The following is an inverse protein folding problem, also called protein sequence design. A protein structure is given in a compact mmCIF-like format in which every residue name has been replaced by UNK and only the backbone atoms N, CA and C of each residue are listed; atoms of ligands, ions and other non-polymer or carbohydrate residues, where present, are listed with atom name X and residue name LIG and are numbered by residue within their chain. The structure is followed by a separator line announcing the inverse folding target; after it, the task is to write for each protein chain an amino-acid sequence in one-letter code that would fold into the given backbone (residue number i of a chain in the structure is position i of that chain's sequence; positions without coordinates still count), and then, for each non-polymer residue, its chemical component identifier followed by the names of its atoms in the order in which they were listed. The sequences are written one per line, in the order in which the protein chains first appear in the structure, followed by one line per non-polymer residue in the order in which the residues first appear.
data_IF_604125304391
#
_entry.id   IF_604125304391
#
_cell.length_a   1.000
_cell.length_b   1.000
_cell.length_c   1.000
_cell.angle_alpha   90.00
_cell.angle_beta   90.00
_cell.angle_gamma   90.00
#
_symmetry.space_group_name_H-M   'P 1'
#
loop_
_entity.id
_entity.type
_entity.pdbx_description
1 polymer ?
#
# COMPACT_ATOMS: atom_id res chain seq x y z
N UNK A 1 28.14 24.30 -9.46
CA UNK A 1 27.08 23.08 -9.62
C UNK A 1 26.87 22.65 -7.93
N UNK A 2 25.52 22.69 -7.81
CA UNK A 2 25.00 21.54 -7.03
C UNK A 2 25.53 20.17 -7.45
N UNK A 3 26.11 19.28 -6.65
CA UNK A 3 26.25 17.72 -6.83
C UNK A 3 24.94 17.19 -6.53
N UNK A 4 24.38 16.51 -7.10
CA UNK A 4 23.59 15.75 -6.87
C UNK A 4 24.17 14.30 -6.40
N UNK A 5 23.27 14.30 -5.57
CA UNK A 5 24.20 12.46 -4.64
C UNK A 5 23.44 11.49 -5.21
N UNK A 6 22.38 11.52 -6.37
CA UNK A 6 21.72 10.08 -7.20
C UNK A 6 20.77 9.30 -5.53
N UNK A 7 20.77 9.61 -3.98
CA UNK A 7 20.00 8.97 -3.42
C UNK A 7 19.01 9.80 -3.01
N UNK A 8 17.69 8.84 -3.29
CA UNK A 8 16.57 9.71 -2.26
C UNK A 8 16.44 9.62 -0.50
N UNK A 9 17.66 9.82 -0.37
CA UNK A 9 17.65 9.25 1.09
C UNK A 9 18.53 10.27 1.70
N UNK A 10 19.65 10.54 0.76
CA UNK A 10 20.99 11.53 1.31
C UNK A 10 20.62 13.01 1.19
N UNK A 11 19.95 13.39 0.15
CA UNK A 11 19.15 15.11 0.05
C UNK A 11 18.06 14.76 -0.60
N UNK A 12 17.40 16.13 -0.05
CA UNK A 12 15.84 16.26 -0.32
C UNK A 12 15.46 16.46 -2.14
N UNK A 13 16.64 16.78 -2.50
CA UNK A 13 16.36 17.45 -4.11
C UNK A 13 16.44 16.01 -5.12
N UNK A 14 17.70 15.13 -4.79
CA UNK A 14 17.62 13.70 -5.49
C UNK A 14 16.32 13.11 -4.85
N UNK A 15 15.24 13.28 -3.61
CA UNK A 15 15.00 12.62 -3.20
C UNK A 15 13.71 13.27 -3.91
N UNK A 16 13.17 14.33 -4.17
CA UNK A 16 12.24 14.87 -4.67
C UNK A 16 11.99 14.83 -6.13
N UNK A 17 13.11 14.62 -6.92
CA UNK A 17 13.04 14.01 -8.45
C UNK A 17 13.01 12.99 -8.56
N UNK A 18 13.71 11.42 -7.98
CA UNK A 18 13.10 10.21 -7.98
C UNK A 18 11.67 10.14 -7.34
N UNK A 19 11.28 11.24 -6.90
CA UNK A 19 9.97 10.98 -6.21
C UNK A 19 8.76 11.19 -7.89
N UNK A 20 9.63 12.49 -8.07
CA UNK A 20 8.92 12.62 -9.29
C UNK A 20 8.79 11.53 -10.84
N UNK A 21 10.29 10.93 -10.85
CA UNK A 21 10.03 9.84 -11.80
C UNK A 21 9.25 9.08 -11.27
N UNK A 22 9.23 8.51 -10.20
CA UNK A 22 8.21 7.40 -10.39
C UNK A 22 7.15 7.69 -10.36
N UNK A 23 6.41 8.65 -9.47
CA UNK A 23 5.09 9.02 -10.08
C UNK A 23 4.75 9.10 -11.59
N UNK A 24 5.71 9.18 -12.50
CA UNK A 24 5.21 9.33 -14.11
C UNK A 24 5.25 7.87 -14.26
N UNK A 25 6.40 7.13 -13.53
CA UNK A 25 6.37 5.28 -14.28
C UNK A 25 5.24 4.93 -13.41
N UNK A 26 4.59 5.41 -12.48
CA UNK A 26 3.33 4.71 -11.61
C UNK A 26 1.95 5.14 -13.01
N UNK A 27 2.24 6.43 -13.52
CA UNK A 27 0.99 6.96 -14.22
C UNK A 27 0.82 6.41 -15.16
N UNK A 28 1.83 6.05 -15.80
CA UNK A 28 2.57 5.62 -17.53
C UNK A 28 1.49 3.72 -16.91
N UNK A 29 1.80 3.04 -15.72
CA UNK A 29 0.79 1.72 -16.08
C UNK A 29 -0.64 1.78 -15.10
N UNK A 30 -0.73 2.91 -14.36
CA UNK A 30 -2.63 3.12 -14.22
C UNK A 30 -3.32 3.70 -15.61
N UNK A 31 -2.74 4.39 -16.67
CA UNK A 31 -3.79 4.60 -17.41
C UNK A 31 -3.99 3.25 -18.72
N UNK A 32 -2.61 2.65 -19.07
CA UNK A 32 -3.13 1.85 -19.58
C UNK A 32 -3.96 0.49 -18.83
N UNK A 33 -3.90 0.13 -17.67
CA UNK A 33 -4.64 -0.53 -16.77
C UNK A 33 -6.08 -0.09 -17.18
N UNK A 34 -6.49 0.78 -17.20
CA UNK A 34 -7.69 1.36 -16.96
C UNK A 34 -8.40 1.08 -18.13
N UNK A 35 -8.05 1.45 -19.39
CA UNK A 35 -8.09 1.13 -20.75
C UNK A 35 -8.56 -0.02 -20.97
N UNK A 36 -7.60 -1.03 -20.25
CA UNK A 36 -7.78 -2.08 -20.59
C UNK A 36 -9.02 -2.96 -19.63
N UNK A 37 -9.68 -1.83 -18.73
CA UNK A 37 -10.74 -2.40 -18.25
C UNK A 37 -10.88 -2.75 -16.58
N UNK A 38 -9.44 -2.74 -16.60
CA UNK A 38 -8.77 -2.39 -15.01
C UNK A 38 -8.94 -1.81 -13.55
N UNK A 39 -9.01 -2.16 -12.59
CA UNK A 39 -9.32 -0.92 -12.11
C UNK A 39 -7.92 -0.41 -11.14
N UNK A 40 -7.59 0.27 -10.50
CA UNK A 40 -6.83 0.69 -9.68
C UNK A 40 -7.16 1.43 -8.54
N UNK A 41 -6.90 0.37 -7.41
CA UNK A 41 -7.75 0.24 -5.75
C UNK A 41 -6.51 0.94 -4.90
N UNK A 42 -6.61 2.09 -3.83
CA UNK A 42 -5.76 2.35 -2.86
C UNK A 42 -6.03 1.90 -1.45
N UNK A 43 -5.59 0.88 -1.17
CA UNK A 43 -5.22 0.51 0.24
C UNK A 43 -4.48 1.52 1.30
N UNK A 44 -4.72 2.05 2.21
CA UNK A 44 -4.01 2.18 3.60
C UNK A 44 -4.10 1.80 4.48
N UNK A 45 -3.35 1.56 5.12
CA UNK A 45 -2.96 0.80 6.58
C UNK A 45 -1.98 1.11 7.32
N UNK A 46 -2.61 1.17 8.60
CA UNK A 46 -1.97 1.65 9.52
C UNK A 46 -2.07 0.84 10.86
N UNK A 47 -0.57 0.65 11.82
CA UNK A 47 -0.16 0.67 12.91
C UNK A 47 -0.83 0.96 13.81
N UNK A 48 -1.92 0.73 14.97
CA UNK A 48 -2.23 1.11 16.20
C UNK A 48 -1.10 1.06 17.10
N UNK A 49 -0.56 2.22 17.90
CA UNK A 49 1.30 2.31 18.49
C UNK A 49 1.04 3.62 19.31
N UNK A 50 1.52 4.03 20.05
CA UNK A 50 1.65 5.17 21.71
C UNK A 50 2.78 5.89 20.97
N UNK A 51 3.14 6.55 22.26
CA UNK A 51 4.57 7.47 21.94
C UNK A 51 5.71 6.69 22.40
N UNK A 52 5.68 5.74 22.91
CA UNK A 52 6.94 5.15 23.76
C UNK A 52 7.73 4.05 22.48
N UNK A 53 6.73 4.11 21.35
CA UNK A 53 7.28 2.81 19.85
C UNK A 53 8.59 3.34 19.60
N UNK A 54 9.30 2.69 19.32
CA UNK A 54 10.51 2.66 18.71
C UNK A 54 9.76 2.46 16.82
N UNK A 55 10.45 3.86 16.13
CA UNK A 55 9.96 3.54 14.71
C UNK A 55 10.95 2.11 13.77
N UNK A 56 12.06 1.84 14.21
CA UNK A 56 12.78 1.02 13.38
C UNK A 56 11.97 -0.39 13.63
N UNK A 57 11.00 -1.02 15.02
CA UNK A 57 10.31 -2.16 15.33
C UNK A 57 9.24 -2.11 14.08
N UNK A 58 8.60 -0.49 14.69
CA UNK A 58 7.14 -0.44 13.59
C UNK A 58 6.90 -0.60 12.47
N UNK A 59 8.49 0.01 11.46
CA UNK A 59 8.59 -0.30 10.06
C UNK A 59 9.05 -1.43 9.55
N UNK A 60 9.62 -2.60 10.34
CA UNK A 60 9.67 -3.95 10.59
C UNK A 60 8.17 -4.71 10.19
N UNK A 61 7.36 -4.12 11.46
CA UNK A 61 6.09 -5.22 12.18
C UNK A 61 5.60 -4.31 10.42
N UNK A 62 5.42 -3.37 10.31
CA UNK A 62 3.84 -2.99 9.11
C UNK A 62 4.54 -3.96 7.52
N UNK A 63 5.48 -3.94 7.39
CA UNK A 63 6.51 -4.48 6.15
C UNK A 63 5.82 -6.36 6.42
N UNK A 64 6.50 -6.60 7.10
CA UNK A 64 5.83 -8.01 7.76
C UNK A 64 4.20 -8.18 7.75
N UNK A 65 3.88 -7.78 8.36
CA UNK A 65 2.15 -7.08 8.63
C UNK A 65 1.69 -7.41 6.90
N UNK A 66 2.06 -6.37 6.21
CA UNK A 66 1.73 -5.95 4.94
C UNK A 66 1.48 -7.59 3.84
N UNK A 67 2.99 -8.00 4.36
CA UNK A 67 3.31 -9.34 3.63
C UNK A 67 2.75 -10.62 3.85
N UNK A 68 2.09 -10.98 5.09
CA UNK A 68 0.89 -11.92 5.56
C UNK A 68 -0.23 -11.11 5.11
N UNK A 69 -0.21 -9.84 4.90
CA UNK A 69 -1.99 -9.68 4.29
C UNK A 69 -2.15 -10.12 2.98
N UNK A 70 -1.23 -9.86 2.03
CA UNK A 70 -1.24 -10.18 0.74
C UNK A 70 -0.24 -11.37 0.15
N UNK A 71 -0.56 -12.64 1.02
CA UNK A 71 0.02 -13.62 0.71
C UNK A 71 -0.74 -14.97 1.51
N UNK A 72 0.19 -16.44 1.17
CA UNK A 72 -1.01 -17.37 2.11
C UNK A 72 -1.94 -18.09 0.80
N UNK A 73 -2.54 -19.19 1.22
CA UNK A 73 -3.95 -19.36 1.06
C UNK A 73 -4.91 -18.65 0.75
N UNK A 74 -5.09 -17.64 1.80
CA UNK A 74 -6.72 -16.83 1.85
C UNK A 74 -5.97 -15.68 0.94
N UNK A 75 -4.68 -15.11 0.55
CA UNK A 75 -4.57 -14.59 -0.62
C UNK A 75 -5.06 -15.02 -1.77
N UNK A 76 -4.88 -16.09 -2.03
CA UNK A 76 -5.70 -16.88 -3.02
C UNK A 76 -6.59 -16.75 -3.34
N UNK A 77 -7.51 -16.87 -2.34
CA UNK A 77 -9.20 -16.80 -2.54
C UNK A 77 -9.79 -15.19 -2.52
N UNK A 78 -8.90 -14.20 -2.52
CA UNK A 78 -9.17 -12.65 -2.49
C UNK A 78 -10.11 -13.14 -3.94
N UNK A 79 -9.87 -13.89 -4.75
CA UNK A 79 -10.70 -14.35 -6.36
C UNK A 79 -12.68 -14.44 -5.57
N UNK A 80 -12.45 -15.21 -4.10
CA UNK A 80 -13.92 -15.41 -4.10
C UNK A 80 -14.79 -14.65 -2.88
N UNK A 81 -14.60 -13.51 -2.80
CA UNK A 81 -14.80 -12.46 -1.64
C UNK A 81 -16.23 -12.38 -1.64
N UNK A 82 -16.66 -12.37 -3.03
CA UNK A 82 -18.22 -12.50 -2.73
C UNK A 82 -18.72 -12.91 -4.22
N UNK A 83 -18.59 -14.34 -4.42
CA UNK A 83 -18.90 -14.93 -5.48
C UNK A 83 -18.67 -14.81 -6.79
N UNK A 84 -17.71 -13.87 -7.01
CA UNK A 84 -16.89 -13.16 -7.73
C UNK A 84 -15.42 -12.94 -7.87
N UNK A 85 -14.87 -13.43 -8.88
CA UNK A 85 -13.01 -13.10 -9.70
C UNK A 85 -13.26 -11.64 -9.25
N UNK A 86 -11.94 -11.46 -8.18
CA UNK A 86 -11.16 -10.22 -7.80
C UNK A 86 -9.64 -10.80 -7.95
N UNK A 87 -9.54 -10.70 -9.36
CA UNK A 87 -7.67 -10.99 -9.90
C UNK A 87 -6.71 -9.73 -9.28
N UNK A 88 -5.90 -9.51 -8.82
CA UNK A 88 -5.22 -8.69 -8.06
C UNK A 88 -3.74 -9.13 -9.25
N UNK A 89 -3.89 -8.50 -9.80
CA UNK A 89 -2.51 -8.24 -10.80
C UNK A 89 -1.38 -8.07 -10.64
N UNK A 90 -1.38 -6.95 -9.50
CA UNK A 90 -0.18 -6.71 -8.75
C UNK A 90 -0.46 -5.70 -8.03
N UNK A 91 0.51 -5.18 -6.87
CA UNK A 91 0.70 -3.83 -6.33
C UNK A 91 1.55 -2.71 -6.26
N UNK A 92 1.92 -1.67 -5.54
CA UNK A 92 3.26 -1.04 -5.48
C UNK A 92 2.57 -0.46 -4.16
N UNK A 93 3.79 -0.23 -3.59
CA UNK A 93 3.65 0.35 -2.00
C UNK A 93 4.61 1.81 -1.88
N UNK A 94 4.07 2.59 -0.90
CA UNK A 94 4.77 3.36 -0.05
C UNK A 94 4.22 3.43 1.14
N UNK A 95 5.93 3.81 2.12
CA UNK A 95 5.43 3.79 3.43
C UNK A 95 5.24 5.45 3.76
N UNK A 96 4.48 6.39 4.55
CA UNK A 96 4.56 7.42 5.13
C UNK A 96 5.07 7.30 6.47
N UNK A 97 5.91 8.02 7.05
CA UNK A 97 6.30 7.98 8.39
C UNK A 97 5.92 9.65 8.55
N UNK A 98 4.54 9.99 9.64
CA UNK A 98 4.99 11.23 10.26
C UNK A 98 5.09 11.19 11.74
N UNK A 99 5.60 12.69 12.32
CA UNK A 99 5.38 12.42 13.88
C UNK A 99 4.32 13.26 14.28
N UNK A 100 4.02 12.81 15.34
CA UNK A 100 2.82 13.97 15.79
C UNK A 100 2.68 13.99 17.42
N UNK A 101 1.55 14.05 18.40
CA UNK A 101 1.64 14.42 19.57
C UNK A 101 2.02 12.89 20.04
N UNK A 102 1.43 11.88 19.75
CA UNK A 102 1.71 9.96 19.77
C UNK A 102 2.59 9.53 19.08
N UNK A 103 3.73 10.70 18.98
CA UNK A 103 5.03 9.98 18.49
C UNK A 103 5.21 9.54 16.70
N UNK A 104 6.13 8.30 16.22
CA UNK A 104 5.83 7.99 14.88
C UNK A 104 4.18 7.64 14.71
N UNK A 105 3.83 7.45 13.51
CA UNK A 105 2.60 7.41 12.70
C UNK A 105 3.08 7.26 11.09
N UNK A 106 3.65 5.73 11.34
CA UNK A 106 3.72 4.94 10.10
C UNK A 106 2.54 4.17 9.26
N UNK A 107 2.43 4.71 8.24
CA UNK A 107 1.22 4.07 7.15
C UNK A 107 1.75 3.66 6.25
N UNK A 108 1.55 3.03 5.30
CA UNK A 108 1.53 1.91 4.42
C UNK A 108 0.37 2.09 3.04
N UNK A 109 0.71 3.17 2.16
CA UNK A 109 -0.60 3.33 1.10
C UNK A 109 0.29 2.42 -0.24
N UNK A 110 -0.80 1.65 -0.77
CA UNK A 110 -0.97 0.41 -1.54
C UNK A 110 -1.56 0.82 -2.90
N UNK A 111 -1.41 0.84 -3.64
CA UNK A 111 -2.14 0.51 -5.03
C UNK A 111 -1.71 -1.00 -5.33
N UNK A 112 -3.16 -1.26 -6.00
CA UNK A 112 -3.73 -2.46 -6.40
C UNK A 112 -3.92 -2.23 -7.66
N UNK A 113 -3.61 -2.88 -8.52
CA UNK A 113 -4.10 -2.91 -10.03
C UNK A 113 -5.01 -4.77 -9.53
N UNK A 114 -6.20 -4.10 -10.45
CA UNK A 114 -6.91 -5.11 -10.08
C UNK A 114 -7.89 -5.36 -11.61
N UNK A 115 -7.84 -6.69 -12.16
CA UNK A 115 -8.16 -7.20 -13.50
C UNK A 115 -9.40 -6.29 -14.25
N UNK A 116 -10.69 -6.21 -13.16
CA UNK A 116 -11.47 -5.38 -13.09
C UNK A 116 -11.96 -4.67 -12.69
N UNK A 117 -12.97 -3.55 -12.69
CA UNK A 117 -13.82 -2.46 -12.30
C UNK A 117 -14.60 -3.28 -10.55
N UNK A 118 -14.20 -2.81 -10.05
CA UNK A 118 -15.11 -3.43 -8.24
C UNK A 118 -16.12 -2.32 -8.45
N UNK A 119 -17.40 -3.17 -7.92
CA UNK A 119 -18.65 -2.33 -6.93
C UNK A 119 -18.25 -2.38 -5.91
N UNK A 120 -18.92 -1.12 -5.00
CA UNK A 120 -19.10 -0.40 -3.88
C UNK A 120 -18.44 -1.79 -2.77
N UNK A 121 -20.08 -2.97 -3.09
CA UNK A 121 -20.18 -4.01 -2.04
C UNK A 121 -18.53 -5.15 -2.22
N UNK A 122 -17.96 -5.08 -3.48
CA UNK A 122 -17.04 -5.30 -3.43
C UNK A 122 -15.76 -4.86 -2.72
N UNK A 123 -15.75 -3.72 -2.89
CA UNK A 123 -14.71 -2.99 -2.40
C UNK A 123 -14.56 -3.11 -0.84
N UNK A 124 -15.86 -2.86 -0.06
CA UNK A 124 -16.20 -3.47 1.24
C UNK A 124 -15.55 -4.94 1.69
N UNK A 125 -15.69 -5.73 0.76
CA UNK A 125 -15.54 -7.12 1.08
C UNK A 125 -13.73 -6.90 0.77
N UNK A 126 -13.21 -6.84 0.18
CA UNK A 126 -12.16 -6.17 0.14
C UNK A 126 -11.15 -5.45 1.68
N UNK A 127 -11.95 -4.56 1.27
CA UNK A 127 -11.53 -3.76 2.63
C UNK A 127 -11.25 -4.49 4.16
N UNK A 128 -12.47 -5.33 4.37
CA UNK A 128 -13.19 -6.05 5.36
C UNK A 128 -11.77 -7.53 5.61
N UNK A 129 -11.73 -8.21 4.39
CA UNK A 129 -10.61 -8.83 4.03
C UNK A 129 -9.13 -8.13 4.30
N UNK A 130 -8.75 -7.48 4.05
CA UNK A 130 -7.45 -6.50 3.90
C UNK A 130 -7.38 -6.23 5.55
N UNK A 131 -8.48 -5.55 6.50
CA UNK A 131 -8.83 -5.49 7.49
C UNK A 131 -8.68 -6.20 8.45
N UNK A 132 -8.99 -7.34 8.79
CA UNK A 132 -8.83 -8.74 9.56
C UNK A 132 -7.46 -9.33 9.49
N UNK A 133 -6.32 -9.62 8.56
CA UNK A 133 -5.52 -10.56 7.81
C UNK A 133 -4.48 -9.22 8.75
N UNK A 134 -4.24 -7.96 8.21
CA UNK A 134 -3.53 -6.73 8.65
C UNK A 134 -4.02 -6.79 10.09
N UNK A 135 -4.69 -6.31 11.34
CA UNK A 135 -5.22 -6.63 12.48
C UNK A 135 -4.65 -7.99 13.45
N UNK A 136 -4.91 -9.33 12.65
CA UNK A 136 -4.67 -10.19 13.18
C UNK A 136 -3.05 -10.25 13.10
N UNK A 137 -1.99 -9.79 12.42
CA UNK A 137 -0.60 -9.39 11.97
C UNK A 137 -0.24 -8.71 12.71
N UNK A 138 -1.05 -7.45 13.38
CA UNK A 138 -0.25 -6.50 14.14
C UNK A 138 -0.25 -6.95 15.22
N UNK A 139 -1.54 -7.76 15.96
CA UNK A 139 -1.97 -8.13 17.13
C UNK A 139 -0.95 -9.32 17.74
N UNK A 140 -0.10 -10.47 16.34
CA UNK A 140 0.36 -11.36 16.11
C UNK A 140 1.58 -10.64 17.18
N UNK A 141 2.08 -9.44 16.53
CA UNK A 141 3.51 -8.49 16.66
C UNK A 141 3.65 -8.03 17.72
N UNK A 142 2.34 -7.77 18.95
CA UNK A 142 2.03 -7.72 19.84
C UNK A 142 1.93 -6.18 20.11
N UNK A 143 1.76 -5.40 19.04
CA UNK A 143 0.62 -4.40 18.78
C UNK A 143 -0.91 -4.52 19.30
N UNK A 144 -1.45 -3.16 19.50
CA UNK A 144 -2.91 -2.81 19.80
C UNK A 144 -3.15 -3.53 18.50
N UNK A 145 -4.91 -4.23 18.60
CA UNK A 145 -5.57 -4.55 17.15
C UNK A 145 -5.96 -3.18 16.95
N UNK A 146 -5.47 -2.49 15.62
CA UNK A 146 -6.47 -1.11 14.80
C UNK A 146 -7.97 -1.44 15.08
N UNK A 147 -8.10 0.15 15.04
CA UNK A 147 -9.83 -0.08 15.17
C UNK A 147 -10.35 -0.12 13.39
N UNK A 148 -11.29 -0.75 13.37
CA UNK A 148 -12.01 -0.58 11.85
C UNK A 148 -11.90 0.83 11.18
N UNK A 149 -12.22 1.72 11.78
CA UNK A 149 -12.14 2.94 10.90
C UNK A 149 -10.78 3.68 10.47
N UNK A 150 -9.69 3.37 11.64
CA UNK A 150 -8.58 3.97 11.10
C UNK A 150 -7.38 2.96 11.09
N UNK A 151 -7.81 1.48 11.18
CA UNK A 151 -6.27 0.47 10.49
C UNK A 151 -6.41 -0.02 9.16
N UNK A 152 -7.62 -0.31 8.50
CA UNK A 152 -7.41 -0.28 6.85
C UNK A 152 -8.48 0.59 6.43
N UNK A 153 -8.22 1.44 5.34
CA UNK A 153 -9.06 1.52 4.35
C UNK A 153 -8.94 1.69 2.88
N UNK A 154 -9.81 1.27 2.29
CA UNK A 154 -9.79 1.25 0.91
C UNK A 154 -10.69 1.94 0.17
N UNK A 155 -10.08 3.16 -0.76
CA UNK A 155 -10.61 3.19 -2.01
C UNK A 155 -10.42 3.27 -3.26
N UNK A 156 -11.25 3.69 -4.17
CA UNK A 156 -11.26 4.04 -5.62
C UNK A 156 -9.52 4.74 -5.50
N UNK A 157 -8.99 4.08 -6.74
CA UNK A 157 -7.47 4.92 -7.44
C UNK A 157 -8.40 6.56 -8.10
N UNK A 158 -7.93 7.16 -6.84
CA UNK A 158 -8.03 8.99 -7.34
C UNK A 158 -7.25 9.13 -8.66
N UNK A 159 -7.21 10.66 -8.84
CA UNK A 159 -6.14 10.57 -10.24
C UNK A 159 -4.92 10.19 -9.46
N UNK A 160 -3.87 9.46 -10.69
CA UNK A 160 -2.74 9.11 -10.07
C UNK A 160 -1.61 10.62 -9.21
N UNK A 161 -2.14 11.06 -9.84
CA UNK A 161 -1.39 12.91 -9.27
C UNK A 161 -1.65 13.03 -8.05
N UNK A 162 -2.85 12.49 -6.98
CA UNK A 162 -2.94 12.68 -5.44
C UNK A 162 -2.38 10.67 -5.16
N UNK A 163 -1.95 10.24 -5.49
CA UNK A 163 -1.35 8.79 -5.53
C UNK A 163 0.13 9.28 -5.80
N UNK A 164 0.76 9.85 -6.47
CA UNK A 164 2.02 10.86 -6.44
C UNK A 164 2.53 11.75 -5.68
N UNK A 165 1.71 12.36 -4.66
CA UNK A 165 1.48 13.02 -4.01
C UNK A 165 1.81 12.48 -2.71
N UNK A 166 1.41 11.19 -2.69
CA UNK A 166 1.52 10.64 -1.52
C UNK A 166 2.38 9.17 -1.42
N UNK A 167 3.08 8.79 -2.39
CA UNK A 167 3.82 7.69 -2.72
C UNK A 167 5.51 8.61 -3.03
N UNK A 168 5.42 9.61 -3.02
CA UNK A 168 6.59 10.75 -3.23
C UNK A 168 6.63 11.08 -1.87
N UNK A 169 5.57 11.35 -1.10
CA UNK A 169 6.15 12.33 0.17
C UNK A 169 7.07 12.06 0.94
N UNK A 170 7.82 10.34 1.00
CA UNK A 170 8.43 10.07 1.45
C UNK A 170 9.51 8.89 0.83
N UNK A 171 10.60 8.83 0.85
CA UNK A 171 11.55 7.44 0.19
C UNK A 171 11.97 6.43 0.73
N UNK A 172 10.84 5.51 1.33
CA UNK A 172 10.35 4.56 1.85
C UNK A 172 10.09 3.12 0.82
N UNK A 173 11.14 2.74 0.43
CA UNK A 173 10.73 1.06 -0.20
C UNK A 173 9.72 0.78 -1.11
N UNK A 174 9.64 1.45 -2.40
CA UNK A 174 8.92 0.80 -3.63
C UNK A 174 9.17 -0.47 -3.78
N UNK A 175 8.34 -2.02 -2.93
CA UNK A 175 8.61 -2.94 -3.61
C UNK A 175 7.01 -3.56 -4.70
N UNK A 176 7.61 -3.05 -5.90
CA UNK A 176 6.51 -4.14 -6.61
C UNK A 176 6.71 -5.72 -6.84
N UNK A 177 5.02 -5.85 -6.75
CA UNK A 177 5.05 -7.39 -6.63
C UNK A 177 4.40 -7.75 -8.15
N UNK A 178 4.77 -8.08 -9.13
CA UNK A 178 4.06 -8.78 -10.03
C UNK A 178 3.74 -10.60 -9.50
N UNK A 179 1.68 -10.44 -9.58
CA UNK A 179 1.39 -11.62 -9.76
C UNK A 179 1.51 -12.13 -10.94
N UNK A 180 2.47 -12.99 -11.16
CA UNK A 180 2.53 -13.76 -12.17
C UNK A 180 1.75 -15.16 -12.17
N UNK A 181 1.29 -14.51 -13.27
CA UNK A 181 0.26 -15.88 -14.00
C UNK A 181 1.31 -16.77 -14.52
N UNK A 182 1.71 -17.88 -13.82
CA UNK A 182 2.24 -19.31 -15.00
C UNK A 182 0.96 -19.59 -15.35
N UNK A 183 1.08 -19.61 -16.36
CA UNK A 183 -0.14 -20.58 -17.48
C UNK A 183 0.84 -21.64 -17.71
N UNK A 184 -0.10 -22.81 -17.26
CA UNK A 184 0.07 -24.49 -17.52
C UNK A 184 -0.53 -24.54 -18.32
#
# INVERSE_FOLDING_TARGET
GLVHCGSGWKDPVCGHQISIQRAKDIQAVIDPHRKAGGDVVLGTFTLAHNQGDPLAPMLKTISKAFHLTTSGRAWKKVSDLVGARIGVVGWVRSAEITVGENGWHPHLHVLFFIDRILTEDEMKALEQFFYERWSDAIEAAGYGRPSREHGVRVSHGESAGKYVALLSKQNLALETVSSGTKQG
#
